data_IF_000070899448
#
_entry.id   IF_000070899448
#
_cell.length_a   1.000
_cell.length_b   1.000
_cell.length_c   1.000
_cell.angle_alpha   90.00
_cell.angle_beta   90.00
_cell.angle_gamma   90.00
#
_symmetry.space_group_name_H-M   'P 1'
#
loop_
_entity.id
_entity.type
_entity.pdbx_description
1 polymer ?
#
# COMPACT_ATOMS: atom_id res chain seq x y z
N UNK A 1 -6.42 2.31 28.07
CA UNK A 1 -7.04 2.76 26.42
C UNK A 1 -5.97 4.03 25.93
N UNK A 2 -5.28 3.76 24.71
CA UNK A 2 -3.88 4.25 23.97
C UNK A 2 -4.75 5.68 23.82
N UNK A 3 -4.34 6.61 23.29
CA UNK A 3 -5.02 7.94 22.62
C UNK A 3 -4.66 8.45 21.38
N UNK A 4 -4.65 8.13 20.08
CA UNK A 4 -3.90 8.80 19.06
C UNK A 4 -2.98 9.89 19.95
N UNK A 5 -2.00 10.14 19.36
CA UNK A 5 -0.77 11.17 19.87
C UNK A 5 -0.04 11.48 18.41
N UNK A 6 0.11 13.08 17.83
CA UNK A 6 0.52 13.08 16.97
C UNK A 6 1.80 14.00 17.26
N UNK A 7 2.49 13.36 16.99
CA UNK A 7 4.19 13.73 16.78
C UNK A 7 4.27 14.97 16.47
N UNK A 8 5.25 15.62 17.03
CA UNK A 8 6.11 17.78 16.46
C UNK A 8 6.94 17.65 15.55
N UNK A 9 7.82 16.61 15.15
CA UNK A 9 8.78 15.99 14.20
C UNK A 9 8.66 14.96 13.32
N UNK A 10 8.90 15.24 12.29
CA UNK A 10 8.71 14.39 11.20
C UNK A 10 10.10 13.52 11.59
N UNK A 11 10.01 12.27 12.02
CA UNK A 11 11.06 11.33 12.95
C UNK A 11 10.47 9.76 12.89
N UNK A 12 11.00 8.88 12.55
CA UNK A 12 10.63 7.27 12.84
C UNK A 12 11.66 7.08 14.22
N UNK A 13 10.82 6.37 15.25
CA UNK A 13 11.90 6.32 16.42
C UNK A 13 12.65 7.45 16.40
N UNK A 14 14.21 7.85 16.67
CA UNK A 14 15.46 8.40 16.98
C UNK A 14 15.62 8.69 15.20
N UNK A 15 15.08 8.76 14.30
CA UNK A 15 15.58 9.20 12.69
C UNK A 15 14.70 9.86 12.48
N UNK A 16 15.72 11.38 12.26
CA UNK A 16 14.76 12.42 12.07
C UNK A 16 14.51 12.25 10.41
N UNK A 17 13.90 12.87 9.55
CA UNK A 17 13.42 12.52 7.90
C UNK A 17 13.26 13.64 7.64
N UNK A 18 13.49 13.96 6.10
CA UNK A 18 13.66 14.79 5.03
C UNK A 18 12.49 14.80 4.43
N UNK A 19 11.65 15.99 4.19
CA UNK A 19 10.64 15.43 2.90
C UNK A 19 10.95 16.14 1.66
N UNK A 20 10.90 15.26 0.77
CA UNK A 20 10.77 15.78 -0.18
C UNK A 20 9.29 15.05 -1.58
N UNK A 21 9.67 15.63 -2.22
CA UNK A 21 8.60 15.66 -3.72
C UNK A 21 9.26 14.79 -4.94
N UNK A 22 8.86 13.54 -5.25
CA UNK A 22 9.39 12.86 -6.46
C UNK A 22 8.12 13.57 -7.34
N UNK A 23 8.79 14.28 -8.51
CA UNK A 23 7.82 14.41 -9.94
C UNK A 23 7.65 13.20 -10.65
N UNK A 24 6.26 12.72 -11.05
CA UNK A 24 5.80 11.76 -11.56
C UNK A 24 5.88 11.56 -12.88
N UNK A 25 6.37 12.90 -13.76
CA UNK A 25 5.93 13.51 -15.29
C UNK A 25 4.24 13.70 -15.36
N UNK A 26 3.90 13.09 -14.35
CA UNK A 26 1.98 13.23 -14.59
C UNK A 26 1.83 14.30 -13.49
N UNK A 27 1.95 14.53 -12.34
CA UNK A 27 1.69 15.55 -11.48
C UNK A 27 0.41 16.05 -11.66
N UNK A 28 0.14 16.88 -12.88
CA UNK A 28 -0.80 17.64 -13.31
C UNK A 28 -1.92 17.04 -13.94
N UNK A 29 -2.18 15.85 -13.50
CA UNK A 29 -2.74 14.77 -14.18
C UNK A 29 -4.24 15.12 -13.54
N UNK A 30 -5.21 14.30 -14.48
CA UNK A 30 -6.90 14.69 -14.20
C UNK A 30 -7.13 13.04 -13.28
N UNK A 31 -6.99 12.06 -13.66
CA UNK A 31 -6.92 11.03 -13.21
C UNK A 31 -6.16 10.70 -11.44
N UNK A 32 -6.66 9.47 -10.71
CA UNK A 32 -6.50 9.18 -9.35
C UNK A 32 -4.85 8.36 -9.36
N UNK A 33 -4.04 8.63 -8.86
CA UNK A 33 -2.79 7.99 -8.00
C UNK A 33 -3.31 7.20 -6.85
N UNK A 34 -3.48 5.79 -7.19
CA UNK A 34 -3.29 4.62 -6.06
C UNK A 34 -2.67 4.36 -5.50
N UNK A 35 -2.55 3.24 -4.76
CA UNK A 35 -1.55 2.87 -3.88
C UNK A 35 -0.53 2.16 -4.34
N UNK A 36 -0.17 1.86 -5.88
CA UNK A 36 0.94 0.83 -6.37
C UNK A 36 2.32 1.78 -6.38
N UNK A 37 2.78 1.07 -5.53
CA UNK A 37 4.39 1.73 -5.69
C UNK A 37 5.30 0.73 -4.93
N UNK A 38 6.78 0.63 -5.49
CA UNK A 38 7.73 -0.36 -5.45
C UNK A 38 8.97 0.03 -5.87
N UNK A 39 10.03 -0.26 -4.72
CA UNK A 39 11.45 0.57 -4.90
C UNK A 39 11.90 -0.88 -5.84
N UNK A 40 12.95 -0.62 -7.00
CA UNK A 40 13.37 -1.91 -7.22
C UNK A 40 15.16 -1.56 -7.11
N UNK A 41 15.61 -2.79 -7.18
CA UNK A 41 17.43 -2.83 -6.46
C UNK A 41 18.11 -2.06 -7.49
N UNK A 42 17.66 -1.71 -8.62
CA UNK A 42 18.40 -0.72 -9.59
C UNK A 42 18.20 0.60 -8.91
N UNK A 43 17.86 1.02 -8.03
CA UNK A 43 17.55 2.18 -7.48
C UNK A 43 16.13 3.14 -7.91
N UNK A 44 15.60 2.14 -9.17
CA UNK A 44 14.47 2.79 -9.51
C UNK A 44 12.70 2.84 -8.87
N UNK A 45 12.36 3.65 -9.09
CA UNK A 45 10.93 3.63 -8.55
C UNK A 45 9.71 3.11 -9.40
N UNK A 46 8.93 2.01 -8.99
CA UNK A 46 7.68 1.69 -9.72
C UNK A 46 6.26 2.27 -9.38
N UNK A 47 5.70 2.99 -9.94
CA UNK A 47 4.63 3.67 -9.42
C UNK A 47 3.29 3.54 -10.20
N UNK A 48 2.07 3.17 -9.83
CA UNK A 48 0.63 3.32 -10.75
C UNK A 48 0.79 4.67 -11.15
N UNK A 49 0.36 4.52 -12.71
CA UNK A 49 -0.11 5.83 -13.38
C UNK A 49 -1.40 5.96 -13.21
N UNK A 50 -1.26 7.66 -12.42
CA UNK A 50 -2.67 7.97 -12.44
C UNK A 50 -4.03 8.00 -13.37
N UNK A 51 -3.78 8.56 -14.56
CA UNK A 51 -4.21 8.64 -15.90
C UNK A 51 -4.73 7.36 -16.80
N UNK A 52 -3.80 6.00 -16.37
CA UNK A 52 -4.11 5.21 -17.04
C UNK A 52 -3.79 3.82 -16.61
N UNK A 53 -4.26 2.56 -17.16
CA UNK A 53 -3.53 0.93 -16.40
C UNK A 53 -2.11 0.86 -16.80
N UNK A 54 -1.14 1.58 -16.49
CA UNK A 54 -0.20 1.86 -16.47
C UNK A 54 0.73 1.33 -15.30
N UNK A 55 1.83 1.31 -15.46
CA UNK A 55 3.06 2.19 -14.49
C UNK A 55 4.06 2.52 -15.10
N UNK A 56 4.43 3.66 -13.71
CA UNK A 56 5.79 5.21 -14.22
C UNK A 56 7.05 4.22 -13.74
N UNK A 57 7.72 4.16 -14.14
CA UNK A 57 8.88 3.84 -13.81
C UNK A 57 10.02 4.70 -13.82
N UNK A 58 10.26 5.27 -12.40
CA UNK A 58 11.54 6.52 -12.38
C UNK A 58 12.49 6.21 -11.58
N UNK A 59 13.54 6.66 -12.32
CA UNK A 59 15.06 6.20 -12.35
C UNK A 59 15.69 7.09 -10.89
N UNK A 60 16.85 6.92 -10.56
CA UNK A 60 17.45 7.62 -9.75
C UNK A 60 17.89 8.87 -10.15
N UNK A 61 18.10 9.24 -11.22
CA UNK A 61 18.09 10.37 -12.10
C UNK A 61 16.47 11.66 -12.07
N UNK A 62 15.45 10.86 -11.84
CA UNK A 62 14.14 11.32 -11.89
C UNK A 62 13.64 11.47 -13.26
N UNK A 63 14.36 10.37 -14.22
CA UNK A 63 13.75 10.04 -15.54
C UNK A 63 12.55 9.08 -15.49
N UNK A 64 11.05 9.76 -15.63
CA UNK A 64 10.43 8.88 -15.90
C UNK A 64 9.96 8.11 -17.35
N UNK A 65 9.62 7.25 -17.38
CA UNK A 65 9.10 5.82 -18.11
C UNK A 65 7.82 5.15 -18.07
N UNK A 66 7.11 5.49 -18.57
CA UNK A 66 5.96 4.41 -18.92
C UNK A 66 5.64 3.02 -19.70
N UNK A 67 5.02 2.19 -18.40
CA UNK A 67 5.42 0.43 -18.80
C UNK A 67 3.91 0.24 -18.81
N UNK A 68 3.16 0.02 -20.16
CA UNK A 68 1.73 -0.48 -20.10
C UNK A 68 1.96 -2.01 -19.81
N UNK A 69 0.45 -2.08 -19.16
CA UNK A 69 0.42 -3.16 -18.66
C UNK A 69 -1.28 -3.54 -19.07
N UNK A 70 -1.86 -4.79 -18.50
CA UNK A 70 -3.17 -5.19 -19.36
C UNK A 70 -3.91 -5.41 -18.15
N UNK A 71 -3.75 -4.32 -16.62
CA UNK A 71 -3.99 -4.55 -15.67
C UNK A 71 -5.12 -3.32 -15.83
N UNK A 72 -6.24 -2.97 -14.57
CA UNK A 72 -6.86 -2.25 -14.31
C UNK A 72 -6.72 -1.00 -13.68
N UNK A 73 -5.88 -1.28 -12.55
CA UNK A 73 -5.52 -0.78 -11.24
C UNK A 73 -4.61 -1.01 -10.92
N UNK A 74 -3.43 -0.76 -10.62
CA UNK A 74 -2.40 -2.01 -9.26
C UNK A 74 -2.47 -0.66 -7.98
N UNK A 75 -3.20 -1.82 -7.24
CA UNK A 75 -3.71 -1.18 -5.92
C UNK A 75 -1.95 -1.63 -4.68
N UNK A 76 -1.73 -2.65 -4.95
CA UNK A 76 -0.13 -3.05 -4.55
C UNK A 76 0.86 -3.62 -5.47
N UNK A 77 2.13 -3.04 -5.28
CA UNK A 77 3.48 -3.74 -5.88
C UNK A 77 4.06 -4.44 -4.91
N UNK A 78 4.48 -5.61 -5.42
CA UNK A 78 5.90 -6.53 -4.34
C UNK A 78 6.60 -6.98 -5.51
N UNK A 79 7.81 -6.23 -5.27
CA UNK A 79 8.98 -6.95 -5.63
C UNK A 79 9.35 -7.98 -4.91
N UNK A 80 9.98 -8.65 -6.42
CA UNK A 80 10.79 -10.26 -5.62
C UNK A 80 11.61 -10.66 -6.76
N UNK A 81 12.55 -10.96 -6.20
CA UNK A 81 14.23 -10.93 -6.79
C UNK A 81 14.81 -12.31 -7.03
N UNK A 82 15.43 -12.97 -7.94
CA UNK A 82 15.98 -14.23 -8.25
C UNK A 82 17.67 -14.32 -7.55
N UNK A 83 17.89 -15.40 -7.12
CA UNK A 83 19.65 -15.37 -7.03
C UNK A 83 20.10 -14.97 -8.44
N UNK A 84 20.09 -14.69 -9.51
CA UNK A 84 20.85 -14.50 -10.51
C UNK A 84 20.01 -13.20 -10.82
N UNK A 85 20.08 -12.19 -9.93
CA UNK A 85 19.43 -10.65 -10.36
C UNK A 85 18.35 -10.52 -11.00
N UNK A 86 17.58 -11.45 -11.84
CA UNK A 86 16.36 -11.70 -12.16
C UNK A 86 15.23 -11.11 -10.91
N UNK A 87 14.19 -10.71 -11.61
CA UNK A 87 12.63 -9.95 -10.97
C UNK A 87 11.66 -10.03 -11.13
N UNK A 88 10.65 -10.21 -10.77
CA UNK A 88 9.39 -9.64 -11.31
C UNK A 88 8.67 -8.77 -10.48
N UNK A 89 7.47 -8.65 -10.62
CA UNK A 89 6.73 -7.39 -9.90
C UNK A 89 5.26 -8.22 -9.82
N UNK A 90 5.00 -8.71 -8.24
CA UNK A 90 3.42 -8.80 -8.03
C UNK A 90 2.93 -7.76 -7.94
N UNK A 91 1.18 -7.64 -8.74
CA UNK A 91 0.50 -6.61 -8.50
C UNK A 91 -0.59 -7.16 -7.94
N UNK A 92 -1.31 -6.42 -7.02
CA UNK A 92 -2.71 -6.76 -6.55
C UNK A 92 -3.95 -5.48 -7.74
N UNK A 93 -4.27 -6.50 -8.55
CA UNK A 93 -5.21 -5.48 -9.30
C UNK A 93 -6.65 -5.51 -8.73
N UNK A 94 -7.38 -4.70 -8.06
CA UNK A 94 -8.60 -4.17 -7.22
C UNK A 94 -9.69 -4.51 -8.59
N UNK A 95 -9.38 -4.18 -9.93
CA UNK A 95 -10.50 -4.16 -10.91
C UNK A 95 -11.67 -2.93 -10.64
N UNK A 96 -10.78 -1.92 -10.15
CA UNK A 96 -11.66 -0.80 -9.84
C UNK A 96 -11.00 0.36 -10.33
N UNK A 97 -11.22 1.35 -10.88
CA UNK A 97 -10.46 3.07 -10.68
C UNK A 97 -11.49 3.81 -11.58
N UNK A 98 -11.35 4.69 -10.82
CA UNK A 98 -11.92 6.40 -11.21
C UNK A 98 -10.95 6.95 -12.13
N UNK A 99 -12.54 7.03 -13.39
CA UNK A 99 -11.97 8.01 -14.62
C UNK A 99 -12.20 9.48 -14.31
N UNK A 100 -11.66 10.13 -15.17
CA UNK A 100 -12.19 11.71 -15.28
C UNK A 100 -13.01 11.89 -16.24
N UNK A 101 -14.44 12.42 -15.94
CA UNK A 101 -15.61 12.67 -16.12
C UNK A 101 -16.50 14.37 -15.66
N UNK A 102 -17.12 14.96 -16.07
CA UNK A 102 -17.70 16.36 -15.49
C UNK A 102 -19.23 15.59 -15.24
N UNK A 103 -19.96 16.01 -14.09
CA UNK A 103 -18.69 17.41 -13.39
C UNK A 103 -18.13 16.16 -11.87
N UNK A 104 -18.39 14.98 -12.07
CA UNK A 104 -18.02 13.62 -11.22
C UNK A 104 -17.10 12.88 -11.99
N UNK A 105 -16.67 12.06 -11.32
CA UNK A 105 -15.53 11.06 -11.81
C UNK A 105 -16.57 9.97 -12.36
N UNK A 106 -16.25 8.80 -13.42
CA UNK A 106 -16.65 7.78 -13.76
C UNK A 106 -16.17 6.84 -13.16
N UNK A 107 -16.64 5.54 -13.11
CA UNK A 107 -15.90 4.70 -12.49
C UNK A 107 -15.94 3.09 -13.89
N UNK A 108 -14.45 2.67 -14.22
CA UNK A 108 -14.68 1.57 -14.31
C UNK A 108 -14.07 0.30 -13.60
N UNK A 109 -14.95 -0.88 -13.47
CA UNK A 109 -15.10 -2.17 -13.25
C UNK A 109 -14.85 -2.71 -14.05
N UNK A 110 -13.78 -4.19 -14.00
CA UNK A 110 -13.40 -5.13 -14.06
C UNK A 110 -13.21 -6.08 -13.07
N UNK A 111 -12.72 -7.20 -14.01
CA UNK A 111 -12.12 -8.25 -12.81
C UNK A 111 -10.98 -8.13 -12.24
N UNK A 112 -11.05 -8.19 -10.71
CA UNK A 112 -9.67 -8.17 -9.97
C UNK A 112 -8.93 -9.42 -10.13
N UNK A 113 -7.73 -9.11 -9.73
CA UNK A 113 -6.62 -10.31 -10.56
C UNK A 113 -5.19 -9.90 -9.51
N UNK A 114 -4.50 -11.03 -9.52
CA UNK A 114 -3.29 -10.96 -9.05
C UNK A 114 -2.17 -11.71 -9.80
N UNK A 115 -1.21 -10.85 -10.11
CA UNK A 115 -0.37 -11.06 -11.29
C UNK A 115 0.77 -11.07 -10.92
N UNK A 116 1.78 -12.22 -11.38
CA UNK A 116 3.27 -11.95 -11.37
C UNK A 116 3.63 -11.06 -12.98
N UNK A 117 4.17 -9.55 -12.80
CA UNK A 117 5.18 -8.95 -14.20
C UNK A 117 6.47 -9.22 -14.00
N UNK A 118 6.77 -9.00 -15.93
CA UNK A 118 7.99 -8.44 -15.80
C UNK A 118 8.21 -7.16 -15.87
N UNK A 119 9.41 -6.37 -16.34
CA UNK A 119 9.58 -5.27 -16.15
C UNK A 119 9.11 -4.34 -17.66
N UNK A 120 8.83 -5.21 -18.28
CA UNK A 120 8.33 -4.38 -19.78
C UNK A 120 6.74 -4.51 -19.59
N UNK A 121 6.33 -5.30 -18.17
CA UNK A 121 4.49 -4.88 -17.87
C UNK A 121 4.07 -6.36 -18.63
N UNK A 122 4.68 -7.21 -18.73
CA UNK A 122 4.12 -8.55 -19.45
C UNK A 122 3.67 -9.43 -18.47
N UNK A 123 2.32 -9.81 -17.61
CA UNK A 123 2.09 -10.86 -17.04
C UNK A 123 2.90 -12.16 -17.23
N UNK A 124 3.42 -12.38 -16.45
CA UNK A 124 4.17 -13.92 -16.34
C UNK A 124 4.15 -15.14 -15.64
N UNK A 125 2.96 -14.65 -14.53
CA UNK A 125 2.27 -15.64 -13.73
C UNK A 125 0.97 -14.69 -13.35
N UNK A 126 -0.02 -15.69 -12.84
CA UNK A 126 -1.13 -15.24 -12.71
C UNK A 126 -1.86 -15.97 -11.58
N UNK A 127 -2.53 -15.76 -10.69
CA UNK A 127 -3.55 -16.60 -9.83
C UNK A 127 -4.45 -16.85 -9.63
N UNK A 128 -4.98 -18.07 -9.94
CA UNK A 128 -6.71 -17.85 -9.92
C UNK A 128 -7.66 -17.69 -8.54
N UNK A 129 -8.56 -16.85 -8.68
CA UNK A 129 -8.98 -15.91 -7.91
C UNK A 129 -10.15 -17.30 -7.37
N UNK A 130 -10.17 -17.48 -5.95
CA UNK A 130 -10.74 -18.64 -4.99
C UNK A 130 -12.28 -18.51 -5.14
N UNK A 131 -12.24 -19.54 -5.98
CA UNK A 131 -14.00 -19.94 -6.60
C UNK A 131 -14.83 -20.01 -5.86
N UNK A 132 -14.09 -20.29 -4.32
CA UNK A 132 -15.49 -20.95 -3.02
C UNK A 132 -15.92 -19.92 -2.42
N UNK A 133 -15.70 -18.31 -2.91
CA UNK A 133 -16.07 -17.62 -1.76
C UNK A 133 -16.44 -16.78 -2.15
N UNK A 134 -16.44 -16.10 -3.50
CA UNK A 134 -17.33 -15.00 -4.44
C UNK A 134 -16.33 -14.08 -4.92
N UNK A 135 -16.76 -12.68 -5.18
CA UNK A 135 -16.14 -11.65 -5.66
C UNK A 135 -15.10 -11.43 -5.58
N UNK A 136 -14.07 -11.14 -6.31
CA UNK A 136 -12.60 -11.11 -6.17
C UNK A 136 -11.84 -9.40 -6.39
N UNK A 137 -11.82 -8.96 -5.84
CA UNK A 137 -11.32 -7.58 -5.63
C UNK A 137 -9.86 -7.51 -4.79
N UNK A 138 -8.87 -8.01 -5.17
CA UNK A 138 -7.43 -8.04 -3.84
C UNK A 138 -6.86 -6.51 -4.04
N UNK A 139 -6.14 -6.65 -2.60
CA UNK A 139 -5.97 -5.05 -2.29
C UNK A 139 -4.29 -4.25 -2.28
N UNK A 140 -3.84 -6.01 -1.69
CA UNK A 140 -2.31 -6.55 -1.54
C UNK A 140 -1.97 -7.75 -1.94
N UNK A 141 -0.85 -7.65 -2.06
CA UNK A 141 -0.23 -8.96 -2.54
C UNK A 141 1.79 -9.33 -1.36
N UNK A 142 1.54 -9.84 -0.99
CA UNK A 142 3.17 -10.01 -0.03
C UNK A 142 3.65 -11.71 -0.57
N UNK A 143 4.94 -12.12 -0.69
CA UNK A 143 5.33 -13.11 -0.43
C UNK A 143 6.21 -13.18 0.54
N UNK A 144 6.14 -14.70 1.40
CA UNK A 144 7.02 -15.42 2.07
C UNK A 144 7.98 -14.86 2.11
N UNK A 145 9.15 -15.16 0.95
CA UNK A 145 10.47 -14.57 0.42
C UNK A 145 10.77 -13.73 -0.90
N UNK A 146 10.84 -12.26 -0.37
CA UNK A 146 10.77 -11.90 -1.59
C UNK A 146 12.01 -11.75 -2.19
N UNK A 147 13.19 -12.70 -1.93
CA UNK A 147 14.23 -13.01 -2.23
C UNK A 147 14.13 -14.70 -3.41
N UNK A 148 13.21 -14.86 -2.81
CA UNK A 148 12.69 -15.76 -3.83
C UNK A 148 11.26 -15.63 -4.33
N UNK A 149 11.15 -15.62 -5.97
CA UNK A 149 9.81 -15.01 -6.48
C UNK A 149 9.10 -16.73 -6.75
N UNK A 150 9.73 -18.13 -6.26
CA UNK A 150 9.29 -19.40 -5.98
C UNK A 150 8.43 -19.64 -4.56
N UNK A 151 8.35 -18.30 -3.99
CA UNK A 151 7.83 -18.65 -2.44
C UNK A 151 6.63 -18.41 -2.64
N UNK A 152 5.61 -18.71 -1.62
CA UNK A 152 4.26 -18.39 -1.00
C UNK A 152 3.80 -17.52 -0.99
N UNK A 153 2.82 -17.17 -1.72
CA UNK A 153 2.07 -15.61 -1.96
C UNK A 153 0.69 -15.56 -1.03
N UNK A 154 0.60 -14.01 -0.10
CA UNK A 154 0.18 -14.04 0.73
C UNK A 154 -0.92 -12.70 -0.40
N UNK A 155 -2.45 -13.19 -0.12
CA UNK A 155 -2.91 -12.12 -0.65
C UNK A 155 -4.36 -11.70 0.40
N UNK A 156 -4.20 -10.52 0.41
CA UNK A 156 -5.42 -9.77 1.39
C UNK A 156 -6.44 -9.76 -0.05
N UNK A 157 -8.23 -10.39 -0.03
CA UNK A 157 -9.05 -9.77 -0.88
C UNK A 157 -10.14 -8.22 -0.04
N UNK A 158 -9.33 -7.18 0.23
CA UNK A 158 -9.51 -6.52 0.61
C UNK A 158 -11.23 -5.66 0.51
N UNK A 159 -11.12 -5.26 -0.61
CA UNK A 159 -12.59 -4.97 -1.52
C UNK A 159 -13.53 -5.90 -2.09
N UNK A 160 -12.91 -7.40 -2.06
CA UNK A 160 -13.93 -8.56 -2.14
C UNK A 160 -14.69 -9.13 -0.79
N UNK A 161 -14.32 -10.47 -0.50
CA UNK A 161 -14.97 -10.85 0.70
C UNK A 161 -14.34 -10.53 1.93
N UNK A 162 -13.19 -9.85 2.10
CA UNK A 162 -12.58 -9.61 3.50
C UNK A 162 -12.49 -10.15 3.89
N UNK A 163 -11.23 -11.56 3.06
CA UNK A 163 -10.70 -13.04 3.53
C UNK A 163 -9.40 -12.50 2.95
N UNK A 164 -7.84 -13.27 3.75
CA UNK A 164 -6.62 -13.32 3.20
C UNK A 164 -6.55 -14.61 2.88
N UNK A 165 -5.97 -15.12 1.71
CA UNK A 165 -5.40 -16.23 1.32
C UNK A 165 -4.09 -16.14 0.80
N UNK A 166 -3.74 -17.62 1.37
CA UNK A 166 -2.28 -17.99 0.78
C UNK A 166 -2.27 -18.83 -0.25
N UNK A 167 -1.68 -18.84 -1.13
CA UNK A 167 -0.87 -19.66 -2.36
C UNK A 167 0.35 -20.57 -2.39
N UNK A 168 0.39 -21.41 -2.75
CA UNK A 168 1.56 -22.05 -2.57
C UNK A 168 2.41 -21.08 -4.23
N UNK A 169 3.99 -21.77 -3.83
CA UNK A 169 4.82 -21.72 -5.54
C UNK A 169 3.70 -21.74 -6.54
N UNK A 170 3.47 -23.07 -6.60
CA UNK A 170 2.88 -23.95 -7.53
C UNK A 170 1.18 -23.24 -7.73
N UNK A 171 0.57 -22.01 -7.48
CA UNK A 171 -0.47 -21.32 -6.99
C UNK A 171 -1.68 -22.02 -7.02
N UNK A 172 -1.46 -23.00 -5.91
CA UNK A 172 -2.36 -23.40 -5.01
C UNK A 172 -2.90 -23.20 -3.83
N UNK A 173 -4.34 -22.70 -3.78
CA UNK A 173 -4.89 -22.47 -2.56
C UNK A 173 -3.98 -23.45 -1.56
N UNK A 174 -3.77 -23.40 -0.43
CA UNK A 174 -3.46 -23.94 0.44
C UNK A 174 -4.32 -23.39 2.09
N UNK A 175 -4.43 -21.57 2.43
CA UNK A 175 -5.29 -21.52 3.10
C UNK A 175 -6.25 -20.39 3.12
N UNK A 176 -6.63 -20.09 3.81
CA UNK A 176 -7.80 -18.87 3.66
C UNK A 176 -7.99 -18.34 5.15
N UNK A 177 -8.05 -17.21 5.89
CA UNK A 177 -8.64 -16.73 6.75
C UNK A 177 -9.20 -15.70 7.13
N UNK A 178 -10.24 -15.74 7.68
CA UNK A 178 -11.41 -14.73 7.92
C UNK A 178 -11.51 -13.82 9.23
N UNK A 179 -10.70 -14.11 9.78
CA UNK A 179 -9.94 -13.04 10.98
C UNK A 179 -10.61 -13.46 12.48
N UNK A 180 -11.29 -14.43 12.23
CA UNK A 180 -12.35 -14.79 13.26
C UNK A 180 -11.34 -15.66 14.31
N UNK A 181 -10.46 -16.16 14.65
CA UNK A 181 -9.38 -16.23 15.47
C UNK A 181 -8.93 -15.43 16.43
N UNK A 182 -8.79 -13.87 15.82
CA UNK A 182 -8.43 -12.94 16.09
C UNK A 182 -10.00 -12.03 17.09
N UNK A 183 -10.83 -12.82 17.40
CA UNK A 183 -12.49 -12.36 17.84
C UNK A 183 -13.38 -11.62 16.92
N UNK A 184 -13.09 -11.43 16.05
CA UNK A 184 -13.86 -10.90 15.15
C UNK A 184 -13.59 -11.23 13.42
N UNK A 185 -14.34 -10.92 12.83
CA UNK A 185 -13.98 -11.17 10.87
C UNK A 185 -12.95 -9.99 10.45
N UNK A 186 -12.54 -9.89 9.75
CA UNK A 186 -12.06 -9.12 9.28
C UNK A 186 -13.08 -8.39 8.70
N UNK A 187 -12.66 -6.96 8.18
CA UNK A 187 -13.69 -6.13 7.52
C UNK A 187 -12.95 -5.27 6.39
N UNK A 188 -12.85 -4.92 5.20
CA UNK A 188 -11.72 -5.03 4.81
C UNK A 188 -10.04 -4.94 5.02
N UNK A 189 -9.46 -6.20 5.29
CA UNK A 189 -8.30 -6.53 5.06
C UNK A 189 -7.46 -5.88 4.32
N UNK A 190 -7.25 -4.65 4.58
CA UNK A 190 -6.60 -3.65 3.07
C UNK A 190 -5.00 -3.98 2.75
N UNK A 191 -4.05 -3.75 3.93
CA UNK A 191 -2.65 -4.32 3.46
C UNK A 191 -2.26 -5.48 4.06
N UNK A 192 -1.27 -6.28 3.95
CA UNK A 192 -0.34 -6.93 4.00
C UNK A 192 0.80 -7.10 4.44
N UNK A 193 1.78 -7.16 5.68
CA UNK A 193 2.99 -8.07 5.74
C UNK A 193 3.79 -8.86 6.01
N UNK A 194 4.60 -9.18 5.52
CA UNK A 194 5.19 -10.11 5.92
C UNK A 194 6.63 -9.47 7.06
N UNK A 195 6.73 -10.06 7.68
CA UNK A 195 8.19 -9.49 8.75
C UNK A 195 8.47 -10.59 9.22
N UNK A 196 9.95 -10.61 9.35
CA UNK A 196 10.53 -11.47 10.46
C UNK A 196 10.87 -11.14 11.62
N UNK A 197 10.12 -11.89 12.68
CA UNK A 197 10.13 -11.56 14.19
C UNK A 197 11.28 -12.62 15.09
N UNK A 198 12.77 -12.65 15.20
CA UNK A 198 13.18 -13.34 15.83
C UNK A 198 13.50 -14.36 14.31
N UNK A 199 13.58 -15.19 15.11
CA UNK A 199 13.65 -16.97 13.68
C UNK A 199 12.25 -17.18 13.16
N UNK A 200 11.29 -16.63 13.14
CA UNK A 200 9.96 -16.68 12.52
C UNK A 200 9.75 -15.92 11.33
N UNK A 201 8.44 -15.89 10.65
CA UNK A 201 7.71 -15.32 9.70
C UNK A 201 6.57 -15.00 10.17
N UNK A 202 6.05 -13.67 9.96
CA UNK A 202 4.80 -13.80 10.94
C UNK A 202 3.80 -12.80 9.59
N UNK A 203 2.83 -13.24 9.40
CA UNK A 203 2.04 -12.05 8.10
C UNK A 203 0.63 -10.73 9.48
N UNK A 204 1.34 -9.62 9.01
CA UNK A 204 0.66 -8.55 9.59
C UNK A 204 -0.40 -7.96 9.00
N UNK A 205 -1.70 -8.07 9.18
CA UNK A 205 -3.14 -7.63 8.46
C UNK A 205 -3.81 -5.99 8.75
N UNK A 206 -3.63 -5.59 8.13
CA UNK A 206 -4.14 -3.99 8.16
C UNK A 206 -5.59 -3.95 7.97
N UNK A 207 -6.57 -4.41 9.12
CA UNK A 207 -7.71 -4.64 9.11
C UNK A 207 -8.58 -3.31 9.34
N UNK A 208 -8.83 -2.92 8.65
CA UNK A 208 -8.92 -1.57 7.89
C UNK A 208 -10.38 -0.92 8.88
N UNK A 209 -11.56 -1.74 8.22
CA UNK A 209 -13.18 -1.05 8.87
C UNK A 209 -12.95 -1.14 10.42
N UNK A 210 -12.18 -2.45 10.70
CA UNK A 210 -11.94 -2.88 12.23
C UNK A 210 -10.93 -2.22 13.06
N UNK A 211 -10.21 -1.25 11.97
CA UNK A 211 -9.24 0.00 12.86
C UNK A 211 -8.20 -1.08 14.00
N UNK A 212 -7.72 -1.91 12.85
CA UNK A 212 -6.73 -2.36 14.09
C UNK A 212 -5.54 -3.21 13.11
N UNK A 213 -4.81 -3.51 13.35
CA UNK A 213 -3.79 -4.37 12.97
C UNK A 213 -3.80 -5.90 13.63
N UNK A 214 -3.94 -6.75 12.97
CA UNK A 214 -4.29 -8.34 13.16
C UNK A 214 -2.91 -8.95 12.85
N UNK A 215 -1.74 -10.20 13.66
CA UNK A 215 -0.81 -10.31 13.60
C UNK A 215 -1.23 -12.04 13.86
N UNK A 216 -1.17 -12.83 12.46
CA UNK A 216 -0.57 -14.12 12.32
C UNK A 216 0.35 -15.23 12.15
N UNK A 217 1.09 -16.42 12.74
CA UNK A 217 1.99 -16.99 11.85
C UNK A 217 1.62 -17.74 10.65
N UNK A 218 2.28 -17.94 10.29
CA UNK A 218 2.29 -18.52 8.53
C UNK A 218 1.53 -19.33 7.96
N UNK A 219 1.13 -20.28 9.44
CA UNK A 219 0.26 -21.46 9.71
C UNK A 219 -1.08 -21.27 9.55
N UNK A 220 -1.60 -20.03 9.44
CA UNK A 220 -2.76 -19.13 9.81
C UNK A 220 -2.65 -19.16 11.95
N UNK A 221 -2.19 -19.44 12.43
CA UNK A 221 -2.03 -19.02 13.87
C UNK A 221 -2.22 -17.32 14.40
N UNK A 222 -3.44 -17.47 14.95
CA UNK A 222 -3.78 -15.84 15.48
C UNK A 222 -2.64 -15.94 16.66
N UNK A 223 -1.52 -14.72 16.79
CA UNK A 223 -0.63 -14.25 17.57
C UNK A 223 -0.71 -13.23 18.42
N UNK A 224 -1.39 -12.22 17.69
CA UNK A 224 -1.75 -10.72 18.32
C UNK A 224 -2.60 -9.71 17.61
N UNK A 225 -3.43 -9.01 18.47
CA UNK A 225 -3.99 -7.72 18.12
C UNK A 225 -2.89 -6.72 18.29
N UNK A 226 -3.28 -5.31 17.27
CA UNK A 226 -2.59 -4.27 18.29
C UNK A 226 -3.15 -2.89 17.53
N UNK A 227 -2.96 -1.82 18.06
CA UNK A 227 -3.69 -0.60 17.86
C UNK A 227 -5.13 -0.04 17.65
N UNK A 228 -5.90 -1.09 18.22
CA UNK A 228 -7.37 -1.23 18.13
C UNK A 228 -7.94 0.21 18.84
N UNK A 229 -7.35 1.35 19.27
CA UNK A 229 -7.94 2.45 19.53
C UNK A 229 -6.97 3.66 19.27
N UNK A 230 -5.81 3.45 18.08
CA UNK A 230 -4.97 4.30 17.64
C UNK A 230 -4.97 4.64 16.29
N UNK A 231 -5.44 3.92 15.75
CA UNK A 231 -5.30 3.72 13.94
C UNK A 231 -7.20 3.81 13.64
N UNK A 232 -7.22 4.67 12.49
CA UNK A 232 -8.52 5.12 12.15
C UNK A 232 -8.80 4.21 10.56
N UNK A 233 -8.08 4.06 9.89
CA UNK A 233 -7.67 4.00 8.27
C UNK A 233 -6.49 3.24 7.54
N UNK A 234 -6.14 1.89 8.75
CA UNK A 234 -4.48 1.25 8.20
C UNK A 234 -5.06 1.13 7.04
N UNK A 235 -3.28 1.04 6.37
CA UNK A 235 -3.44 0.39 4.65
C UNK A 235 -2.30 -0.07 4.37
N UNK A 236 -1.39 0.31 4.23
CA UNK A 236 -0.11 -0.60 3.10
C UNK A 236 1.02 -0.55 4.53
N UNK A 237 2.13 -1.43 5.39
CA UNK A 237 2.59 -1.36 6.14
C UNK A 237 4.12 -1.73 5.36
N UNK A 238 5.33 -1.50 6.16
CA UNK A 238 6.41 -1.64 5.99
C UNK A 238 7.32 -1.69 7.26
N UNK A 239 8.03 -2.80 7.31
CA UNK A 239 9.48 -2.47 8.02
C UNK A 239 10.37 -1.38 7.79
N UNK A 240 10.34 -0.31 8.75
CA UNK A 240 11.40 0.57 8.41
C UNK A 240 12.07 0.72 9.76
N UNK A 241 13.64 -0.17 9.48
CA UNK A 241 14.77 -0.25 10.34
C UNK A 241 14.46 -0.41 12.13
N UNK A 242 13.54 -1.72 12.12
CA UNK A 242 13.18 -2.22 12.83
C UNK A 242 11.39 -1.70 13.75
N UNK A 243 11.00 -0.41 13.37
CA UNK A 243 10.10 0.08 13.04
C UNK A 243 8.66 -0.53 12.27
N UNK A 244 7.96 -1.01 12.50
CA UNK A 244 6.51 -0.48 12.10
C UNK A 244 5.73 0.43 11.48
N UNK A 245 5.58 0.69 10.26
CA UNK A 245 5.36 2.17 9.42
C UNK A 245 3.99 1.52 9.11
N UNK A 246 2.79 2.54 9.02
CA UNK A 246 1.62 2.02 8.71
C UNK A 246 0.44 3.09 8.05
N UNK A 247 0.64 3.55 7.07
CA UNK A 247 -0.19 4.22 6.03
C UNK A 247 -1.66 4.38 6.70
N UNK A 248 -1.87 5.42 7.33
CA UNK A 248 -2.95 6.25 7.73
C UNK A 248 -4.22 6.91 6.41
N UNK A 249 -4.84 6.18 5.84
CA UNK A 249 -5.27 7.17 4.33
C UNK A 249 -6.16 8.20 5.18
N UNK A 250 -6.60 8.81 6.04
CA UNK A 250 -6.84 9.61 6.43
C UNK A 250 -5.79 11.27 7.22
N UNK A 251 -4.88 10.50 6.65
CA UNK A 251 -3.54 11.51 6.63
C UNK A 251 -2.61 11.60 7.99
N UNK A 252 -2.08 10.51 7.95
CA UNK A 252 -0.67 10.17 8.61
C UNK A 252 0.20 8.65 8.30
N UNK A 253 1.15 8.94 8.95
CA UNK A 253 1.83 7.36 8.93
C UNK A 253 1.58 7.32 10.89
N UNK A 254 1.29 6.03 11.32
CA UNK A 254 1.63 5.45 12.29
C UNK A 254 2.80 4.85 12.64
N UNK A 255 3.56 5.40 13.84
CA UNK A 255 4.65 4.39 13.89
C UNK A 255 4.65 3.54 15.32
N UNK A 256 5.24 2.34 14.94
CA UNK A 256 5.03 1.01 15.99
C UNK A 256 6.58 0.45 16.20
N UNK A 257 7.22 0.42 17.52
CA UNK A 257 8.46 0.03 18.09
C UNK A 257 7.72 -1.85 18.66
N UNK A 258 8.17 -2.99 18.45
CA UNK A 258 7.34 -3.82 18.18
C UNK A 258 5.73 -3.92 18.72
N UNK A 259 5.27 -4.00 19.25
CA UNK A 259 3.59 -3.60 19.30
C UNK A 259 3.96 -2.32 20.37
N UNK A 260 4.50 -1.58 20.61
CA UNK A 260 4.80 0.09 21.41
C UNK A 260 4.10 0.81 20.22
N UNK A 261 3.06 1.66 20.44
CA UNK A 261 2.91 2.79 19.74
C UNK A 261 3.55 4.07 20.02
N UNK A 262 4.04 4.50 18.83
CA UNK A 262 5.04 5.61 19.09
C UNK A 262 4.19 7.20 19.36
N UNK A 263 3.44 6.95 18.13
CA UNK A 263 2.97 7.97 17.46
C UNK A 263 2.30 8.00 16.14
N UNK A 264 1.76 9.14 15.64
CA UNK A 264 1.59 9.86 14.32
C UNK A 264 2.68 10.66 13.83
N UNK A 265 3.30 11.06 12.35
CA UNK A 265 3.87 11.91 11.98
C UNK A 265 3.21 12.59 10.74
N UNK A 266 3.29 13.45 10.52
CA UNK A 266 2.70 14.43 9.66
C UNK A 266 1.30 14.55 9.36
N UNK A 267 0.60 14.40 10.50
CA UNK A 267 -0.92 14.27 10.75
C UNK A 267 -1.67 15.73 9.68
N UNK A 268 -2.36 15.46 9.12
CA UNK A 268 -3.59 15.80 8.39
C UNK A 268 -4.85 16.43 9.46
N UNK A 269 -4.97 17.68 9.52
CA UNK A 269 -6.57 18.16 10.32
C UNK A 269 -7.37 18.46 9.20
N UNK A 270 -7.11 17.93 8.45
CA UNK A 270 -8.50 17.68 6.50
C UNK A 270 -9.40 17.06 7.22
N UNK A 271 -10.71 16.86 7.49
CA UNK A 271 -11.59 16.49 7.89
C UNK A 271 -12.16 15.40 6.60
N UNK A 272 -11.81 14.01 6.86
CA UNK A 272 -11.78 13.02 6.44
C UNK A 272 -13.51 12.70 5.56
N UNK A 273 -14.27 13.23 6.11
CA UNK A 273 -16.11 13.13 6.15
C UNK A 273 -16.86 13.38 5.21
N UNK A 274 -15.62 15.12 5.11
CA UNK A 274 -15.79 16.49 4.55
C UNK A 274 -16.17 16.16 2.62
N UNK A 275 -16.67 16.70 2.37
CA UNK A 275 -17.24 16.52 0.99
C UNK A 275 -16.04 16.71 -0.28
N UNK A 276 -15.71 15.80 -1.02
CA UNK A 276 -14.99 15.84 -1.79
C UNK A 276 -13.22 15.35 -1.45
N UNK A 277 -13.51 15.18 -0.42
CA UNK A 277 -12.55 14.26 0.20
C UNK A 277 -12.02 12.53 -0.53
N UNK A 278 -11.01 12.64 -1.00
CA UNK A 278 -9.55 13.23 -0.41
C UNK A 278 -9.09 14.16 -1.43
N UNK A 279 -9.65 14.79 -2.07
CA UNK A 279 -9.47 16.03 -3.60
C UNK A 279 -10.03 17.49 -2.61
N UNK A 280 -10.91 18.07 -3.60
CA UNK A 280 -11.93 19.07 -3.13
C UNK A 280 -12.70 19.09 -4.42
N UNK A 281 -13.88 20.03 -3.89
CA UNK A 281 -14.91 20.61 -4.52
C UNK A 281 -14.32 22.33 -4.92
N UNK A 282 -14.35 22.24 -6.19
CA UNK A 282 -14.33 23.89 -6.46
C UNK A 282 -15.29 24.61 -6.79
N UNK A 283 -15.34 26.03 -6.64
CA UNK A 283 -16.43 27.18 -6.83
C UNK A 283 -17.18 26.74 -8.03
N UNK A 284 -17.10 25.66 -9.07
CA UNK A 284 -18.01 25.30 -9.86
C UNK A 284 -18.96 23.93 -9.68
N UNK A 285 -18.27 23.30 -8.14
CA UNK A 285 -18.70 22.08 -8.40
C UNK A 285 -18.33 20.86 -8.62
N UNK A 286 -17.20 21.15 -9.06
CA UNK A 286 -16.26 20.39 -9.87
C UNK A 286 -15.00 19.77 -8.70
N UNK A 287 -15.02 17.85 -8.35
CA UNK A 287 -14.25 17.35 -7.90
C UNK A 287 -12.58 17.66 -8.54
N UNK A 288 -11.90 18.33 -8.20
CA UNK A 288 -10.41 18.41 -8.29
C UNK A 288 -9.10 18.44 -7.41
N UNK A 289 -7.90 18.38 -7.58
CA UNK A 289 -7.14 18.00 -6.71
C UNK A 289 -6.69 18.64 -5.68
N UNK A 290 -6.53 18.51 -4.24
CA UNK A 290 -6.86 19.14 -2.43
C UNK A 290 -5.53 20.46 -2.60
N UNK A 291 -5.53 21.05 -2.20
CA UNK A 291 -4.79 21.80 -1.79
C UNK A 291 -3.49 20.99 -0.85
N UNK A 292 -2.04 20.85 -0.95
CA UNK A 292 -1.14 20.20 -0.07
C UNK A 292 0.23 21.37 0.13
N UNK A 293 0.14 20.91 1.47
CA UNK A 293 1.48 21.54 2.31
C UNK A 293 2.40 20.56 2.41
N UNK A 294 3.82 20.36 2.69
CA UNK A 294 4.36 19.86 2.84
C UNK A 294 5.11 19.67 3.94
N UNK A 295 5.55 18.65 4.25
CA UNK A 295 5.64 17.88 5.82
C UNK A 295 4.04 17.13 6.66
N UNK A 296 3.02 17.59 5.61
CA UNK A 296 1.65 17.08 6.07
C UNK A 296 1.56 16.02 4.88
N UNK A 297 0.65 14.82 5.27
CA UNK A 297 0.41 14.02 4.56
C UNK A 297 -1.23 14.23 4.21
N UNK A 298 -2.22 14.13 3.24
CA UNK A 298 -3.56 14.21 2.31
C UNK A 298 -3.69 12.85 2.59
N UNK A 299 -3.73 11.85 1.99
CA UNK A 299 -4.25 10.61 1.97
C UNK A 299 -2.93 9.28 1.60
N UNK A 300 -2.19 9.41 2.72
CA UNK A 300 -0.62 8.38 2.12
C UNK A 300 -1.78 6.96 1.86
N UNK A 301 -1.23 6.03 1.10
CA UNK A 301 -1.79 4.94 0.60
C UNK A 301 -1.24 3.89 0.38
N UNK A 302 -0.34 3.87 -0.52
CA UNK A 302 1.01 3.02 -0.46
C UNK A 302 2.18 3.07 -0.03
N UNK A 303 3.04 2.48 0.64
CA UNK A 303 4.42 2.59 0.90
C UNK A 303 5.89 1.65 0.71
N UNK A 304 6.75 1.85 0.50
CA UNK A 304 7.95 0.91 0.39
C UNK A 304 8.75 1.52 1.07
N UNK A 305 10.08 0.51 1.01
CA UNK A 305 11.37 1.17 1.53
C UNK A 305 12.57 0.82 0.49
N UNK A 306 13.35 1.78 0.05
CA UNK A 306 14.86 1.63 -0.46
C UNK A 306 16.24 1.62 0.66
N UNK A 307 16.76 0.81 0.74
CA UNK A 307 17.91 1.20 1.76
C UNK A 307 17.52 1.52 3.30
N UNK A 308 17.39 2.80 3.28
CA UNK A 308 16.96 4.02 4.29
C UNK A 308 15.81 4.83 4.36
N UNK A 309 15.93 5.35 2.45
CA UNK A 309 14.86 5.70 2.44
C UNK A 309 13.48 5.31 2.39
N UNK A 310 11.80 6.27 2.49
CA UNK A 310 10.62 5.81 2.49
C UNK A 310 10.37 6.52 1.32
N UNK A 311 9.51 5.72 0.26
CA UNK A 311 8.79 6.23 0.10
C UNK A 311 6.84 5.83 -0.41
N UNK A 312 6.26 6.77 -0.71
CA UNK A 312 4.84 6.36 -0.65
C UNK A 312 4.29 6.96 -1.75
N UNK A 313 3.02 7.16 -1.91
CA UNK A 313 1.93 7.46 -2.57
C UNK A 313 1.34 7.86 -2.03
N UNK A 314 0.13 9.01 -2.50
CA UNK A 314 -1.27 9.59 -1.56
C UNK A 314 -2.38 9.42 -2.96
N UNK A 315 -3.07 8.50 -2.28
CA UNK A 315 -4.57 8.48 -3.22
C UNK A 315 -5.01 9.78 -3.61
N UNK A 316 -5.17 10.57 -4.63
CA UNK A 316 -5.78 11.76 -4.91
C UNK A 316 -5.49 12.44 -6.60
N UNK A 317 -6.40 13.31 -6.79
CA UNK A 317 -6.24 13.47 -8.47
C UNK A 317 -5.22 14.11 -8.54
N UNK A 318 -4.35 13.64 -9.95
CA UNK A 318 -2.78 13.92 -10.14
C UNK A 318 -1.72 12.88 -9.21
N UNK A 319 -2.04 12.95 -7.99
CA UNK A 319 -1.18 11.98 -7.05
C UNK A 319 -0.20 12.72 -6.64
N UNK A 320 0.29 12.14 -5.22
CA UNK A 320 1.55 12.46 -4.89
C UNK A 320 2.86 11.56 -4.29
N UNK A 321 3.71 11.79 -4.73
CA UNK A 321 5.07 10.83 -4.35
C UNK A 321 5.50 11.02 -3.10
N UNK A 322 5.81 11.16 -2.17
CA UNK A 322 6.71 11.51 -1.45
C UNK A 322 7.59 10.20 -1.22
N UNK A 323 9.08 11.21 -1.03
CA UNK A 323 10.03 10.10 -0.34
C UNK A 323 11.03 11.10 0.78
N UNK A 324 11.17 9.82 1.65
CA UNK A 324 11.57 10.67 3.12
C UNK A 324 12.92 10.03 3.42
N UNK A 325 14.04 10.95 3.35
CA UNK A 325 15.21 10.59 3.65
C UNK A 325 15.55 10.51 4.97
N UNK A 326 16.13 9.62 5.95
CA UNK A 326 16.67 10.04 6.98
C UNK A 326 17.65 11.03 6.54
N UNK A 327 17.62 11.98 8.17
CA UNK A 327 18.97 12.76 8.06
C UNK A 327 20.00 12.76 9.54
N UNK A 328 21.02 12.78 9.28
CA UNK A 328 21.70 12.55 10.41
C UNK A 328 21.56 13.81 11.64
N UNK A 329 21.32 12.96 12.80
CA UNK A 329 21.13 13.40 13.92
C UNK A 329 22.30 14.68 14.00
N UNK A 330 21.79 15.76 14.33
CA UNK A 330 22.92 16.82 15.02
C UNK A 330 23.72 17.12 15.85
#
# INVERSE_FOLDING_TARGET
MRTRRNLTSLAIGDTPLRWTRVPTGHDGGTGWLHSGIAALPDGSLLVAHPEGRDLIRISETGDSTRITTPLTEMHCLTVATTADDGMVVWAADNGHRFVHDTPDYDEIHARGRVVALDLDGRVVRELDAPAAFGPWSPTSVALVDTDDPGSDVWVADGYGQSLIHRYSADRVLLTTLDGTESGTRFDCPHGILIRTEGAEKVLYVADRSNRRIVVFGLDGTYLRTLATDVVDSPSSMVDYRGHLVVTELFGALAIFDGDDYLGHIGSSLRDHDGPGWPNRIDDTGQTVAPELAEGIFNSPHGITVRDTTLYLTEWMIGGRVVRLDPVAAH
#
